data_IF_865053256590
#
_entry.id   IF_865053256590
#
_cell.length_a   1.000
_cell.length_b   1.000
_cell.length_c   1.000
_cell.angle_alpha   90.00
_cell.angle_beta   90.00
_cell.angle_gamma   90.00
#
_symmetry.space_group_name_H-M   'P 1'
#
loop_
_entity.id
_entity.type
_entity.pdbx_description
1 polymer ?
#
# COMPACT_ATOMS: atom_id res chain seq x y z
N UNK A 1 -11.21 6.97 33.08
CA UNK A 1 -11.12 7.23 31.18
C UNK A 1 -10.40 8.45 30.96
N UNK A 2 -9.24 8.16 30.00
CA UNK A 2 -8.44 9.18 29.71
C UNK A 2 -8.92 10.74 29.18
N UNK A 3 -8.95 11.40 29.99
CA UNK A 3 -9.34 13.19 29.50
C UNK A 3 -8.95 13.22 27.92
N UNK A 4 -7.56 12.80 28.26
CA UNK A 4 -7.24 13.44 26.95
C UNK A 4 -7.77 12.33 25.52
N UNK A 5 -8.05 10.79 25.58
CA UNK A 5 -9.05 9.93 24.97
C UNK A 5 -10.15 10.60 24.44
N UNK A 6 -11.11 11.22 25.52
CA UNK A 6 -12.39 11.84 25.21
C UNK A 6 -12.24 13.12 24.27
N UNK A 7 -11.69 13.83 24.42
CA UNK A 7 -10.97 15.25 23.77
C UNK A 7 -11.15 15.15 21.98
N UNK A 8 -10.17 13.85 22.15
CA UNK A 8 -9.72 12.95 20.97
C UNK A 8 -11.01 12.85 20.10
N UNK A 9 -11.83 12.23 20.61
CA UNK A 9 -13.23 11.34 20.43
C UNK A 9 -14.05 12.73 20.01
N UNK A 10 -14.15 13.84 20.68
CA UNK A 10 -15.05 14.73 20.49
C UNK A 10 -15.12 15.52 19.24
N UNK A 11 -13.18 15.69 18.80
CA UNK A 11 -12.63 16.40 17.91
C UNK A 11 -12.83 15.44 16.51
N UNK A 12 -13.20 14.32 16.99
CA UNK A 12 -13.06 13.27 15.63
C UNK A 12 -14.79 13.64 15.67
N UNK A 13 -15.79 12.95 16.31
CA UNK A 13 -16.91 13.41 16.00
C UNK A 13 -17.48 15.13 15.58
N UNK A 14 -16.88 16.01 16.44
CA UNK A 14 -17.34 17.31 15.65
C UNK A 14 -16.81 17.86 14.49
N UNK A 15 -15.61 16.77 14.02
CA UNK A 15 -15.10 17.18 13.08
C UNK A 15 -15.18 16.50 11.78
N UNK A 16 -16.21 15.55 11.93
CA UNK A 16 -16.30 14.24 10.96
C UNK A 16 -16.92 14.61 9.41
N UNK A 17 -17.55 15.69 9.53
CA UNK A 17 -17.92 16.07 8.28
C UNK A 17 -16.75 17.17 7.62
N UNK A 18 -15.73 17.66 7.84
CA UNK A 18 -14.52 18.33 7.62
C UNK A 18 -13.64 17.56 7.39
N UNK A 19 -13.57 16.11 7.94
CA UNK A 19 -12.37 15.19 7.69
C UNK A 19 -13.13 14.51 6.44
N UNK A 20 -14.50 14.13 6.67
CA UNK A 20 -14.84 13.44 5.06
C UNK A 20 -14.80 14.95 3.44
N UNK A 21 -15.03 15.99 4.13
CA UNK A 21 -14.81 17.12 2.97
C UNK A 21 -13.37 17.19 2.66
N UNK A 22 -12.37 16.74 3.47
CA UNK A 22 -10.88 17.43 3.55
C UNK A 22 -10.94 16.21 2.45
N UNK A 23 -11.16 15.04 2.73
CA UNK A 23 -11.34 13.10 2.83
C UNK A 23 -11.07 13.66 0.82
N UNK A 24 -12.41 14.14 0.81
CA UNK A 24 -13.12 14.37 -0.34
C UNK A 24 -12.53 15.87 -1.67
N UNK A 25 -11.71 16.21 -1.33
CA UNK A 25 -11.70 17.81 -1.72
C UNK A 25 -9.77 17.59 -1.57
N UNK A 26 -8.77 15.86 -0.95
CA UNK A 26 -7.61 15.93 -1.32
C UNK A 26 -7.27 15.28 -1.98
N UNK A 27 -8.43 14.73 -2.67
CA UNK A 27 -7.93 13.10 -3.89
C UNK A 27 -7.70 13.67 -5.06
N UNK A 28 -7.23 14.93 -5.14
CA UNK A 28 -6.71 15.47 -6.53
C UNK A 28 -5.38 17.03 -6.46
N UNK A 29 -4.45 16.75 -6.59
CA UNK A 29 -3.30 17.60 -7.41
C UNK A 29 -2.79 18.27 -6.10
N UNK A 30 -2.07 17.29 -5.54
CA UNK A 30 -0.93 17.50 -4.59
C UNK A 30 0.51 16.95 -5.70
N UNK A 31 1.67 17.64 -5.08
CA UNK A 31 2.88 17.49 -5.82
C UNK A 31 3.37 16.23 -5.74
N UNK A 32 2.76 15.08 -6.94
CA UNK A 32 3.17 14.06 -6.82
C UNK A 32 4.58 13.87 -7.73
N UNK A 33 5.51 13.35 -7.65
CA UNK A 33 6.78 13.32 -8.87
C UNK A 33 6.54 12.26 -9.91
N UNK A 34 5.12 11.40 -9.62
CA UNK A 34 4.68 10.24 -10.54
C UNK A 34 3.22 11.33 -11.16
N UNK A 35 3.53 10.56 -12.53
CA UNK A 35 2.38 10.71 -13.09
C UNK A 35 0.68 10.11 -13.04
N UNK A 36 -0.34 11.10 -13.18
CA UNK A 36 -1.42 10.14 -13.46
C UNK A 36 -1.54 9.20 -13.86
N UNK A 37 -2.39 8.09 -13.52
CA UNK A 37 -2.71 7.22 -14.11
C UNK A 37 -3.58 7.68 -15.16
N UNK A 38 -3.39 7.14 -16.51
CA UNK A 38 -4.06 8.32 -17.93
C UNK A 38 -4.30 6.77 -18.70
N UNK A 39 -4.12 5.77 -18.27
CA UNK A 39 -3.94 4.15 -18.91
C UNK A 39 -5.42 3.59 -19.59
N UNK A 40 -5.18 2.37 -19.76
CA UNK A 40 -6.72 1.33 -19.70
C UNK A 40 -7.21 1.19 -18.93
N UNK A 41 -8.09 1.79 -18.17
CA UNK A 41 -8.97 1.21 -16.59
C UNK A 41 -9.24 -0.38 -16.98
N UNK A 42 -9.59 -0.47 -18.48
CA UNK A 42 -10.04 -2.67 -17.38
C UNK A 42 -8.84 -2.93 -17.79
N UNK A 43 -7.80 -2.61 -17.79
CA UNK A 43 -6.13 -3.46 -17.78
C UNK A 43 -5.99 -3.15 -15.98
N UNK A 44 -7.09 -2.63 -15.36
CA UNK A 44 -6.47 -1.62 -14.04
C UNK A 44 -7.06 -3.35 -12.91
N UNK A 45 -6.22 -3.77 -11.79
CA UNK A 45 -7.03 -4.14 -10.65
C UNK A 45 -6.81 -3.29 -9.79
N UNK A 46 -8.26 -2.91 -9.03
CA UNK A 46 -7.80 -2.52 -8.12
C UNK A 46 -7.60 -3.32 -6.52
N UNK A 47 -6.60 -2.99 -5.57
CA UNK A 47 -6.55 -3.38 -4.45
C UNK A 47 -6.92 -2.94 -3.01
N UNK A 48 -8.16 -3.41 -2.73
CA UNK A 48 -8.76 -3.11 -1.43
C UNK A 48 -8.06 -3.10 0.02
N UNK A 49 -8.34 -2.12 0.74
CA UNK A 49 -7.87 -1.91 1.83
C UNK A 49 -7.81 -3.41 2.75
N UNK A 50 -7.12 -3.63 3.00
CA UNK A 50 -6.54 -5.08 3.98
C UNK A 50 -6.17 -6.00 2.93
N UNK A 51 -6.12 -6.02 1.89
CA UNK A 51 -5.40 -6.86 0.84
C UNK A 51 -4.42 -6.34 0.06
N UNK A 52 -3.54 -7.51 -1.23
CA UNK A 52 -2.67 -7.29 -1.22
C UNK A 52 -3.09 -8.46 -2.87
N UNK A 53 -2.16 -8.12 -4.02
CA UNK A 53 -2.55 -8.27 -5.45
C UNK A 53 -1.01 -8.85 -5.61
N UNK A 54 -0.47 -9.75 -6.83
CA UNK A 54 0.56 -9.85 -7.37
C UNK A 54 -0.08 -10.00 -8.67
N UNK A 55 0.64 -9.43 -9.91
CA UNK A 55 0.46 -9.67 -11.47
C UNK A 55 1.27 -9.66 -12.03
N UNK A 56 1.38 -10.14 -13.56
CA UNK A 56 2.36 -9.87 -14.56
C UNK A 56 2.12 -9.28 -15.34
N UNK A 57 3.10 -8.97 -16.20
CA UNK A 57 3.30 -8.30 -17.40
C UNK A 57 1.43 -9.04 -18.73
N UNK A 58 1.55 -10.06 -18.56
CA UNK A 58 0.93 -10.78 -19.00
C UNK A 58 -0.36 -11.35 -18.79
N UNK A 59 -0.55 -10.59 -17.74
CA UNK A 59 -2.20 -11.05 -16.91
C UNK A 59 -3.27 -9.82 -18.09
N UNK A 60 -4.34 -10.44 -18.18
CA UNK A 60 -6.02 -9.38 -18.24
C UNK A 60 -5.79 -7.73 -17.36
N UNK A 61 -4.73 -7.97 -16.14
CA UNK A 61 -4.98 -6.68 -15.43
C UNK A 61 -3.59 -6.33 -14.72
N UNK A 62 -2.57 -5.71 -15.90
CA UNK A 62 -1.53 -6.17 -15.23
C UNK A 62 -1.23 -4.64 -14.77
N UNK A 63 -1.85 -3.66 -14.24
CA UNK A 63 -1.74 -2.55 -13.85
C UNK A 63 -2.99 -2.65 -12.32
N UNK A 64 -1.75 -2.68 -11.09
CA UNK A 64 -2.90 -2.66 -9.43
C UNK A 64 -2.59 -1.26 -9.28
N UNK A 65 -3.89 -1.06 -8.67
CA UNK A 65 -3.98 0.34 -8.24
C UNK A 65 -4.41 0.19 -6.61
N UNK A 66 -4.61 1.31 -5.75
CA UNK A 66 -4.93 1.64 -4.70
C UNK A 66 -5.50 2.78 -4.26
N UNK A 67 -6.59 3.10 -3.41
CA UNK A 67 -6.60 4.40 -3.64
C UNK A 67 -7.05 4.58 -1.45
N UNK A 68 -6.61 5.93 -0.94
CA UNK A 68 -7.07 6.07 0.42
C UNK A 68 -5.68 5.83 1.26
N UNK A 69 -4.45 5.86 0.82
CA UNK A 69 -3.28 5.87 1.98
C UNK A 69 -3.38 7.32 3.11
N UNK A 70 -4.46 6.98 3.19
CA UNK A 70 -4.12 8.23 4.96
C UNK A 70 -3.36 7.75 6.11
N UNK A 71 -3.70 7.09 7.04
CA UNK A 71 -2.93 6.55 7.74
C UNK A 71 -2.49 5.20 7.75
N UNK A 72 -2.89 4.51 6.54
CA UNK A 72 -2.63 3.37 5.66
C UNK A 72 -1.19 3.45 5.31
N UNK A 73 -0.55 2.03 4.64
CA UNK A 73 0.86 1.74 4.08
C UNK A 73 0.23 0.81 2.74
N UNK A 74 0.96 1.67 1.76
CA UNK A 74 0.90 1.21 0.65
C UNK A 74 2.07 0.57 0.10
N UNK A 75 2.13 -1.03 -0.34
CA UNK A 75 3.90 -1.43 -0.07
C UNK A 75 3.55 -2.20 -1.95
N UNK A 76 4.07 -1.77 -2.96
CA UNK A 76 4.50 -1.99 -4.21
C UNK A 76 6.10 -2.47 -4.50
N UNK A 77 6.11 -3.99 -5.33
CA UNK A 77 7.23 -4.29 -5.68
C UNK A 77 7.35 -4.82 -6.92
N UNK A 78 8.22 -4.38 -7.73
CA UNK A 78 8.33 -5.12 -9.08
C UNK A 78 9.31 -5.85 -9.15
N UNK A 79 9.84 -7.02 -9.75
CA UNK A 79 10.57 -7.89 -10.49
C UNK A 79 10.86 -7.42 -12.13
N UNK A 80 12.05 -6.58 -12.54
CA UNK A 80 11.72 -5.91 -13.81
C UNK A 80 12.10 -7.13 -15.12
N UNK A 81 13.22 -8.41 -14.35
CA UNK A 81 13.58 -9.89 -14.94
C UNK A 81 12.29 -10.38 -15.34
N UNK A 82 11.53 -10.96 -14.77
CA UNK A 82 9.96 -11.61 -14.53
C UNK A 82 8.87 -11.26 -14.67
N UNK A 83 9.08 -9.52 -15.08
CA UNK A 83 7.99 -8.86 -14.99
C UNK A 83 6.86 -9.26 -14.15
N UNK A 84 6.81 -8.72 -12.95
CA UNK A 84 5.81 -9.32 -12.13
C UNK A 84 5.95 -8.15 -10.42
N UNK A 85 4.64 -7.73 -10.50
CA UNK A 85 4.83 -6.68 -9.93
C UNK A 85 3.67 -6.95 -8.46
N UNK A 86 3.82 -6.94 -7.25
CA UNK A 86 2.82 -6.98 -6.69
C UNK A 86 2.53 -5.24 -5.65
N UNK A 87 1.25 -5.23 -5.06
CA UNK A 87 0.68 -3.96 -4.30
C UNK A 87 0.07 -4.58 -2.71
N UNK A 88 0.42 -4.26 -2.19
CA UNK A 88 -0.44 -4.44 -0.73
C UNK A 88 -1.46 -3.24 0.09
N UNK A 89 -1.96 -3.21 0.11
CA UNK A 89 -2.77 -2.09 0.96
C UNK A 89 -2.81 -2.32 2.51
N UNK A 90 -2.09 -1.98 2.93
CA UNK A 90 -2.08 -2.71 4.99
C UNK A 90 -2.28 -1.16 5.72
N UNK A 91 -3.05 -1.33 6.96
CA UNK A 91 -3.60 -0.58 7.87
C UNK A 91 -3.07 -0.92 9.28
N UNK A 92 -3.23 -0.01 10.40
CA UNK A 92 -2.76 -0.34 11.92
C UNK A 92 -3.43 -1.77 11.76
N UNK A 93 -4.80 -2.51 11.84
CA UNK A 93 -5.46 -3.30 11.94
C UNK A 93 -4.94 -4.33 11.63
N UNK A 94 -4.54 -4.71 10.21
CA UNK A 94 -3.74 -5.94 9.62
C UNK A 94 -2.21 -5.70 9.97
N UNK A 95 -1.64 -4.92 10.73
CA UNK A 95 -0.45 -5.20 11.51
C UNK A 95 -0.49 -5.38 12.76
N UNK A 96 -1.81 -5.20 13.01
CA UNK A 96 -2.12 -5.64 14.49
C UNK A 96 -2.45 -7.00 14.45
N UNK A 97 -3.26 -7.62 13.70
CA UNK A 97 -3.65 -9.22 13.14
C UNK A 97 -2.81 -9.58 13.71
N UNK A 98 -1.48 -9.68 13.55
CA UNK A 98 -0.56 -10.75 14.31
C UNK A 98 -0.97 -10.65 16.24
N UNK A 99 -2.60 -10.72 16.24
CA UNK A 99 -3.25 -10.41 17.74
C UNK A 99 -2.49 -9.30 18.14
N UNK A 100 -3.17 -7.70 18.76
CA UNK A 100 -2.99 -7.52 19.60
C UNK A 100 -3.20 -8.39 20.67
N UNK A 101 -2.43 -9.21 21.33
CA UNK A 101 -2.22 -9.81 22.44
C UNK A 101 -1.94 -8.43 23.46
N UNK A 102 -2.34 -8.97 24.63
CA UNK A 102 -2.75 -8.57 25.45
C UNK A 102 -1.09 -8.30 26.09
N UNK A 103 0.36 -8.75 25.46
CA UNK A 103 1.46 -9.44 25.71
C UNK A 103 2.60 -8.74 25.07
N UNK A 104 1.84 -7.47 23.90
CA UNK A 104 3.01 -6.57 23.20
C UNK A 104 4.21 -7.52 22.31
N UNK A 105 3.51 -8.22 21.52
CA UNK A 105 4.02 -8.53 21.04
C UNK A 105 3.95 -8.32 19.20
N UNK A 106 4.28 -7.17 18.20
CA UNK A 106 3.78 -6.77 17.50
C UNK A 106 4.35 -7.66 16.59
N UNK A 107 3.63 -9.20 15.95
CA UNK A 107 3.89 -10.30 14.87
C UNK A 107 3.75 -9.41 13.54
N UNK A 108 4.61 -9.81 12.87
CA UNK A 108 5.16 -9.57 11.52
C UNK A 108 3.75 -9.13 10.51
N UNK A 109 3.87 -8.00 9.72
CA UNK A 109 2.95 -7.84 8.56
C UNK A 109 2.48 -8.93 7.71
N UNK A 110 1.43 -9.46 8.09
CA UNK A 110 0.93 -10.70 7.27
C UNK A 110 1.01 -10.99 5.69
N UNK A 111 0.48 -9.64 5.15
CA UNK A 111 0.76 -9.74 3.64
C UNK A 111 1.74 -9.55 3.41
N UNK A 112 2.96 -9.39 3.67
CA UNK A 112 4.77 -9.43 3.03
C UNK A 112 4.54 -10.71 3.14
N UNK A 113 4.42 -11.13 4.13
CA UNK A 113 4.42 -12.55 4.16
C UNK A 113 3.76 -13.72 3.70
N UNK A 114 2.74 -13.68 3.17
CA UNK A 114 1.65 -14.05 1.83
C UNK A 114 2.32 -14.02 0.60
N UNK A 115 2.94 -12.26 -0.12
CA UNK A 115 3.31 -11.99 -0.93
C UNK A 115 4.79 -12.69 -1.38
N UNK A 116 5.42 -12.79 -0.23
CA UNK A 116 6.75 -13.71 -0.33
C UNK A 116 6.20 -15.62 -0.39
N UNK A 117 5.39 -15.97 -0.04
CA UNK A 117 4.82 -17.20 -0.37
C UNK A 117 4.25 -17.32 -1.44
N UNK A 118 3.57 -16.59 -1.79
CA UNK A 118 2.97 -16.45 -3.40
C UNK A 118 4.08 -16.65 -4.62
N UNK A 119 4.76 -15.43 -3.77
CA UNK A 119 6.12 -15.27 -5.02
C UNK A 119 6.98 -16.81 -4.92
N UNK A 120 7.26 -17.40 -4.12
CA UNK A 120 8.29 -18.67 -4.28
C UNK A 120 7.55 -19.84 -4.68
N UNK A 121 5.63 -19.81 -4.53
CA UNK A 121 4.97 -20.83 -5.21
C UNK A 121 5.23 -20.57 -6.27
N UNK A 122 4.97 -19.45 -7.35
CA UNK A 122 5.41 -19.19 -8.52
C UNK A 122 6.62 -19.55 -9.28
N UNK A 123 7.77 -20.13 -8.19
CA UNK A 123 9.06 -20.96 -8.53
C UNK A 123 10.02 -19.93 -8.87
N UNK A 124 11.32 -20.22 -9.25
CA UNK A 124 12.45 -19.31 -9.69
C UNK A 124 12.92 -18.20 -8.57
N UNK A 125 13.89 -17.45 -8.75
CA UNK A 125 14.51 -16.37 -8.00
C UNK A 125 14.03 -14.93 -8.43
N UNK A 126 13.41 -14.25 -7.58
CA UNK A 126 13.31 -13.11 -7.50
C UNK A 126 13.79 -12.03 -7.10
N UNK A 127 13.97 -10.66 -7.97
CA UNK A 127 15.03 -9.75 -7.86
C UNK A 127 13.89 -8.36 -7.58
N UNK A 128 13.19 -7.75 -6.43
CA UNK A 128 12.86 -7.25 -6.30
C UNK A 128 12.72 -5.85 -5.87
N UNK A 129 12.55 -4.68 -6.78
CA UNK A 129 12.56 -3.31 -6.29
C UNK A 129 11.70 -3.13 -5.06
N UNK A 130 11.38 -2.55 -3.75
CA UNK A 130 10.15 -2.13 -3.15
C UNK A 130 10.03 -1.17 -2.88
N UNK A 131 8.96 -0.01 -2.66
CA UNK A 131 8.86 0.74 -2.40
C UNK A 131 7.44 0.88 -1.27
N UNK A 132 7.48 1.24 0.10
CA UNK A 132 6.88 1.36 0.75
C UNK A 132 6.50 3.09 0.75
N UNK A 133 5.18 3.24 0.72
CA UNK A 133 4.59 4.13 0.28
C UNK A 133 3.36 4.73 1.68
N UNK A 134 3.70 5.91 2.63
CA UNK A 134 2.56 6.26 3.45
C UNK A 134 2.21 7.62 2.76
N UNK A 135 0.71 7.86 3.64
CA UNK A 135 -0.15 8.39 3.77
C UNK A 135 0.06 10.10 4.00
N UNK A 136 -0.44 10.88 4.21
CA UNK A 136 -0.28 12.28 4.76
C UNK A 136 -0.57 11.82 6.44
N UNK A 137 -0.89 10.76 7.03
CA UNK A 137 -0.66 10.76 8.69
C UNK A 137 0.05 9.46 8.82
N UNK A 138 1.32 9.06 8.35
CA UNK A 138 1.83 8.37 8.91
C UNK A 138 1.97 7.09 10.36
N UNK A 139 1.09 5.61 10.21
CA UNK A 139 1.70 5.59 11.57
C UNK A 139 3.37 4.94 11.51
N UNK A 140 4.07 5.25 12.58
CA UNK A 140 5.49 4.83 12.65
C UNK A 140 5.74 3.42 13.07
N UNK A 141 4.55 2.67 13.83
CA UNK A 141 4.57 1.55 14.19
C UNK A 141 4.08 0.70 12.93
N UNK A 142 3.41 0.80 12.51
CA UNK A 142 3.07 0.08 10.75
C UNK A 142 4.09 0.51 9.49
N UNK A 143 5.04 1.24 9.62
CA UNK A 143 6.31 1.38 8.95
C UNK A 143 7.45 0.69 9.78
N UNK A 144 7.70 0.46 10.78
CA UNK A 144 8.27 -0.21 11.58
C UNK A 144 8.46 -1.54 11.50
N UNK A 145 7.25 -1.60 11.65
CA UNK A 145 6.98 -3.67 11.54
C UNK A 145 6.82 -3.75 10.03
N UNK A 146 6.40 -3.04 8.85
CA UNK A 146 6.09 -3.52 7.70
C UNK A 146 7.66 -3.41 7.46
N UNK A 147 8.71 -2.63 7.22
CA UNK A 147 9.85 -2.22 6.78
C UNK A 147 10.66 -3.45 7.59
N UNK A 148 10.82 -4.04 8.58
CA UNK A 148 10.70 -5.12 9.53
C UNK A 148 10.58 -6.60 8.39
N UNK A 149 9.80 -6.58 7.98
CA UNK A 149 8.71 -7.73 7.37
C UNK A 149 9.20 -7.93 5.97
N UNK A 150 9.29 -6.84 5.37
CA UNK A 150 10.21 -6.60 3.90
C UNK A 150 12.11 -7.27 3.87
N UNK A 151 12.69 -6.39 5.13
CA UNK A 151 14.12 -6.38 5.33
C UNK A 151 14.12 -8.01 5.79
N UNK A 152 13.52 -8.92 5.67
CA UNK A 152 14.04 -10.26 5.70
C UNK A 152 12.64 -11.17 5.06
N UNK A 153 13.83 -11.29 3.09
CA UNK A 153 12.89 -12.48 2.71
C UNK A 153 13.49 -13.73 2.61
N UNK A 154 12.66 -14.25 2.33
CA UNK A 154 12.99 -15.73 2.17
C UNK A 154 14.30 -16.15 0.49
N UNK A 155 14.94 -17.54 1.06
CA UNK A 155 16.10 -17.80 0.42
C UNK A 155 16.05 -17.13 -1.61
N UNK A 156 14.74 -17.21 -1.84
CA UNK A 156 14.62 -16.90 -3.19
C UNK A 156 14.41 -16.01 -3.59
N UNK A 157 13.71 -14.51 -2.88
CA UNK A 157 13.69 -13.45 -2.93
C UNK A 157 14.86 -12.58 -2.40
N UNK A 158 15.25 -11.82 -3.39
CA UNK A 158 16.22 -10.77 -2.89
C UNK A 158 15.72 -9.45 -3.20
N UNK A 159 15.94 -8.78 -2.43
CA UNK A 159 15.48 -7.09 -2.55
C UNK A 159 16.84 -6.54 -3.02
N UNK A 160 16.53 -5.93 -4.12
CA UNK A 160 17.77 -5.09 -5.17
C UNK A 160 17.25 -3.20 -4.32
N UNK A 161 16.10 -3.05 -3.83
CA UNK A 161 15.68 -1.50 -3.41
C UNK A 161 14.80 -1.93 -2.12
N UNK A 162 14.78 -0.93 -0.95
CA UNK A 162 13.64 -0.53 -0.31
C UNK A 162 13.91 0.70 -0.09
N UNK A 163 12.72 1.29 -1.09
CA UNK A 163 12.51 3.16 -0.66
C UNK A 163 11.46 3.65 0.17
N UNK A 164 11.52 4.47 0.76
CA UNK A 164 10.25 4.73 1.29
C UNK A 164 10.12 6.43 0.47
N UNK A 165 8.83 6.75 0.25
CA UNK A 165 7.71 7.32 -0.24
C UNK A 165 6.72 8.32 0.43
N UNK A 166 6.91 9.13 1.32
CA UNK A 166 5.58 10.03 1.99
C UNK A 166 4.91 10.94 1.11
N UNK A 167 3.71 10.20 0.81
CA UNK A 167 2.84 11.40 0.20
C UNK A 167 2.41 12.48 0.89
N UNK A 168 2.67 13.77 1.05
CA UNK A 168 1.90 14.81 1.14
C UNK A 168 0.76 14.80 1.38
N UNK A 169 -0.03 14.04 0.50
CA UNK A 169 -1.75 14.65 0.53
C UNK A 169 -2.08 12.33 0.80
N UNK A 170 -3.74 12.57 0.41
CA UNK A 170 -4.07 10.83 0.43
C UNK A 170 -3.62 10.49 -0.48
N UNK A 171 -3.17 9.18 -0.30
CA UNK A 171 -1.95 8.65 -1.40
C UNK A 171 -3.21 7.42 -2.13
N UNK A 172 -2.31 7.63 -3.31
CA UNK A 172 -3.78 6.59 -4.36
C UNK A 172 -2.59 6.75 -5.45
N UNK A 173 -2.42 4.92 -5.71
CA UNK A 173 -1.33 4.73 -6.43
C UNK A 173 -1.52 3.82 -7.22
N UNK A 174 -0.51 3.75 -8.70
CA UNK A 174 -0.66 2.72 -9.19
C UNK A 174 0.60 2.37 -9.31
N UNK A 175 0.39 0.64 -9.54
CA UNK A 175 2.39 0.17 -10.71
C UNK A 175 1.44 -0.78 -11.93
N UNK A 176 2.25 -0.81 -12.98
CA UNK A 176 2.36 -1.30 -13.86
C UNK A 176 3.05 -2.45 -14.18
N UNK A 177 2.71 -3.82 -13.93
CA UNK A 177 3.57 -4.95 -13.85
C UNK A 177 4.34 -5.42 -15.65
N UNK A 178 4.22 -4.23 -16.57
CA UNK A 178 5.01 -4.22 -17.67
C UNK A 178 6.20 -3.59 -17.78
N UNK A 179 6.09 -2.47 -17.09
CA UNK A 179 7.28 -1.53 -16.64
C UNK A 179 7.69 -1.18 -15.54
N UNK A 180 6.98 -1.56 -14.53
CA UNK A 180 7.40 -1.56 -13.25
C UNK A 180 7.36 0.33 -12.65
N UNK A 181 6.89 0.96 -13.50
CA UNK A 181 6.48 2.65 -13.34
C UNK A 181 5.37 2.34 -12.30
N UNK A 182 5.38 3.51 -11.52
CA UNK A 182 4.51 3.82 -10.79
C UNK A 182 3.61 5.16 -11.01
N UNK A 183 2.21 5.14 -10.70
CA UNK A 183 1.42 6.34 -10.72
C UNK A 183 0.86 7.06 -9.52
N UNK A 184 0.36 8.01 -9.98
CA UNK A 184 -1.10 8.44 -8.79
C UNK A 184 -2.19 8.08 -9.98
N UNK A 185 -2.80 7.71 -8.24
CA UNK A 185 -4.21 7.01 -9.19
C UNK A 185 -5.44 8.13 -8.42
N UNK A 186 -6.60 7.72 -9.40
CA UNK A 186 -7.89 8.70 -8.86
C UNK A 186 -9.08 7.77 -9.09
N UNK A 187 -9.62 7.20 -8.02
CA UNK A 187 -10.48 6.44 -8.58
C UNK A 187 -11.96 6.80 -8.61
N UNK A 188 -11.95 8.38 -8.59
CA UNK A 188 -13.25 8.90 -9.56
C UNK A 188 -13.00 8.76 -11.02
N UNK A 189 -11.75 8.62 -11.44
CA UNK A 189 -11.54 8.46 -13.23
C UNK A 189 -11.70 6.71 -14.04
N UNK A 190 -11.93 5.85 -12.46
CA UNK A 190 -12.44 4.57 -12.90
C UNK A 190 -13.38 4.49 -13.66
N UNK A 191 -13.78 3.95 -14.54
CA UNK A 191 -15.48 3.62 -14.85
C UNK A 191 -16.08 2.40 -14.16
N UNK A 192 -15.11 1.54 -13.48
CA UNK A 192 -15.43 0.23 -12.88
C UNK A 192 -14.70 -0.32 -11.69
N UNK A 193 -14.94 0.84 -10.79
CA UNK A 193 -14.66 0.16 -9.25
C UNK A 193 -14.35 -0.94 -8.95
#
# INVERSE_FOLDING_TARGET
MDQKLEELLKNTIENGAEIEQFLYTSNGRGSSKYNLFSGDYDKLEEVPLMMYKITTAEDKKPVLATDGLLTCVGVVGYDPNRKVAFLSHSDDFTCAFGYRTHQGLVKENSHIRSIYRDLQEMGGEFNLDVKLITGSFPDNEIISVTERSLKNPPSRITLNSLERIDLKEIGSIAIDARTGELFTYDSQLNPNP
#
